data_IF_735802727105
#
_entry.id   IF_735802727105
#
_cell.length_a   1.000
_cell.length_b   1.000
_cell.length_c   1.000
_cell.angle_alpha   90.00
_cell.angle_beta   90.00
_cell.angle_gamma   90.00
#
_symmetry.space_group_name_H-M   'P 1'
#
loop_
_entity.id
_entity.type
_entity.pdbx_description
1 polymer ?
#
# COMPACT_ATOMS: atom_id res chain seq x y z
N UNK A 1 -63.04 19.93 -32.42
CA UNK A 1 -62.87 18.93 -31.56
C UNK A 1 -61.74 18.38 -31.80
N UNK A 2 -60.84 18.00 -30.68
CA UNK A 2 -60.07 17.53 -30.82
C UNK A 2 -59.93 15.75 -30.95
N UNK A 3 -59.50 14.78 -31.22
CA UNK A 3 -59.13 13.48 -31.13
C UNK A 3 -57.88 13.24 -31.45
N UNK A 4 -57.03 12.57 -29.97
CA UNK A 4 -55.71 12.34 -29.43
C UNK A 4 -55.04 11.23 -30.08
N UNK A 5 -53.57 11.53 -30.64
CA UNK A 5 -52.78 10.60 -30.90
C UNK A 5 -51.78 9.71 -29.95
N UNK A 6 -52.58 8.96 -30.40
CA UNK A 6 -52.11 7.64 -29.40
C UNK A 6 -50.09 7.44 -29.38
N UNK A 7 -49.78 7.56 -28.37
CA UNK A 7 -48.23 7.32 -28.13
C UNK A 7 -47.56 5.60 -27.70
N UNK A 8 -46.74 4.83 -28.43
CA UNK A 8 -46.48 3.74 -28.18
C UNK A 8 -45.20 3.47 -27.20
N UNK A 9 -45.71 2.82 -26.12
CA UNK A 9 -45.03 2.74 -25.24
C UNK A 9 -45.19 0.72 -24.70
N UNK A 10 -44.78 0.35 -25.73
CA UNK A 10 -44.34 -1.10 -25.66
C UNK A 10 -42.72 -1.07 -25.04
N UNK A 11 -43.08 -0.48 -24.12
CA UNK A 11 -41.47 -1.35 -23.04
C UNK A 11 -41.60 -2.91 -23.31
N UNK A 12 -40.18 -3.43 -24.05
CA UNK A 12 -39.97 -4.50 -23.93
C UNK A 12 -39.14 -4.94 -23.03
N UNK A 13 -39.86 -5.44 -22.19
CA UNK A 13 -39.06 -6.56 -20.66
C UNK A 13 -38.75 -7.34 -21.05
N UNK A 14 -37.22 -7.35 -22.33
CA UNK A 14 -36.66 -8.55 -22.08
C UNK A 14 -35.86 -9.22 -21.16
N UNK A 15 -36.41 -9.34 -20.07
CA UNK A 15 -36.29 -10.17 -18.70
C UNK A 15 -35.15 -11.05 -19.10
N UNK A 16 -33.91 -10.97 -19.10
CA UNK A 16 -32.82 -12.31 -19.12
C UNK A 16 -32.82 -13.48 -18.62
N UNK A 17 -32.83 -14.45 -19.07
CA UNK A 17 -33.19 -15.97 -18.50
C UNK A 17 -32.66 -16.15 -17.20
N UNK A 18 -30.83 -15.61 -16.80
CA UNK A 18 -30.31 -15.21 -16.08
C UNK A 18 -30.74 -14.94 -14.97
N UNK A 19 -31.34 -13.69 -15.04
CA UNK A 19 -32.36 -12.79 -14.07
C UNK A 19 -33.25 -13.22 -13.48
N UNK A 20 -34.15 -14.25 -14.21
CA UNK A 20 -34.65 -15.09 -13.67
C UNK A 20 -34.47 -16.30 -12.55
N UNK A 21 -34.09 -16.91 -13.35
CA UNK A 21 -32.84 -18.25 -12.88
C UNK A 21 -32.51 -17.30 -11.34
N UNK A 22 -31.72 -16.38 -10.90
CA UNK A 22 -31.07 -15.88 -9.97
C UNK A 22 -32.08 -15.27 -8.90
N UNK A 23 -33.34 -14.79 -9.65
CA UNK A 23 -34.19 -13.91 -8.18
C UNK A 23 -35.06 -15.82 -8.09
N UNK A 24 -35.33 -16.67 -8.78
CA UNK A 24 -35.93 -17.82 -8.23
C UNK A 24 -35.15 -18.79 -7.21
N UNK A 25 -33.42 -18.63 -7.63
CA UNK A 25 -32.92 -19.08 -6.60
C UNK A 25 -32.66 -18.02 -4.96
N UNK A 26 -33.13 -17.15 -5.27
CA UNK A 26 -33.12 -16.25 -4.11
C UNK A 26 -34.34 -16.47 -3.56
N UNK A 27 -35.09 -16.50 -4.14
CA UNK A 27 -36.65 -16.45 -3.23
C UNK A 27 -36.09 -17.46 -2.54
N UNK A 28 -35.19 -18.85 -3.18
CA UNK A 28 -35.89 -20.45 -2.33
C UNK A 28 -34.76 -19.95 -1.21
N UNK A 29 -33.61 -19.32 -1.37
CA UNK A 29 -32.67 -19.35 -0.50
C UNK A 29 -33.24 -18.49 1.06
N UNK A 30 -34.19 -17.38 0.70
CA UNK A 30 -34.53 -16.35 1.71
C UNK A 30 -35.88 -17.62 2.53
N UNK A 31 -36.63 -18.40 1.55
CA UNK A 31 -37.76 -19.27 2.31
C UNK A 31 -36.71 -20.25 3.14
N UNK A 32 -35.26 -20.69 2.60
CA UNK A 32 -34.87 -21.63 3.48
C UNK A 32 -34.57 -21.47 4.43
N UNK A 33 -34.31 -19.77 4.55
CA UNK A 33 -33.88 -19.03 5.87
C UNK A 33 -34.55 -19.10 6.82
N UNK A 34 -35.56 -18.02 6.31
CA UNK A 34 -37.16 -17.94 7.02
C UNK A 34 -37.58 -19.53 7.67
N UNK A 35 -37.69 -20.36 7.29
CA UNK A 35 -38.44 -21.34 7.52
C UNK A 35 -37.48 -22.21 8.39
N UNK A 36 -36.40 -22.58 7.88
CA UNK A 36 -35.42 -23.67 8.59
C UNK A 36 -34.20 -23.14 9.22
N UNK A 37 -34.17 -21.81 9.11
CA UNK A 37 -32.43 -20.84 9.80
C UNK A 37 -31.51 -21.17 8.95
N UNK A 38 -31.32 -22.17 8.27
CA UNK A 38 -30.33 -22.77 7.68
C UNK A 38 -30.09 -21.94 6.26
N UNK A 39 -28.87 -21.89 5.77
CA UNK A 39 -28.04 -20.78 4.53
C UNK A 39 -27.52 -19.95 5.24
N UNK A 40 -27.25 -18.66 4.22
CA UNK A 40 -26.30 -17.39 4.38
C UNK A 40 -27.26 -16.38 5.37
N UNK A 41 -26.29 -15.31 5.82
CA UNK A 41 -27.13 -14.44 6.31
C UNK A 41 -27.89 -13.39 5.77
N UNK A 42 -28.97 -12.75 6.30
CA UNK A 42 -29.82 -11.91 5.34
C UNK A 42 -28.35 -10.92 4.87
N UNK A 43 -27.83 -10.42 5.51
CA UNK A 43 -26.46 -9.65 5.01
C UNK A 43 -26.02 -10.15 3.49
N UNK A 44 -25.43 -11.43 3.93
CA UNK A 44 -24.73 -12.09 2.66
C UNK A 44 -25.73 -12.07 1.30
N UNK A 45 -27.59 -12.48 1.49
CA UNK A 45 -28.50 -12.51 0.76
C UNK A 45 -27.99 -10.93 -0.05
N UNK A 46 -28.03 -10.10 0.44
CA UNK A 46 -28.23 -9.13 0.09
C UNK A 46 -27.18 -8.62 -0.40
N UNK A 47 -26.07 -8.75 -0.36
CA UNK A 47 -24.97 -8.31 -0.73
C UNK A 47 -24.44 -9.18 -1.95
N UNK A 48 -25.02 -10.20 -2.36
CA UNK A 48 -25.61 -10.82 -3.68
C UNK A 48 -26.62 -10.58 -4.78
N UNK A 49 -27.35 -9.77 -3.90
CA UNK A 49 -27.79 -8.81 -4.55
C UNK A 49 -27.70 -7.07 -5.19
N UNK A 50 -26.20 -7.17 -4.67
CA UNK A 50 -25.97 -5.81 -4.36
C UNK A 50 -26.71 -4.83 -4.07
N UNK A 51 -27.62 -5.09 -3.25
CA UNK A 51 -28.66 -4.35 -2.39
C UNK A 51 -27.71 -3.73 -0.67
N UNK A 52 -26.62 -2.84 -1.28
CA UNK A 52 -25.62 -2.60 -0.71
C UNK A 52 -26.21 -1.59 0.77
N UNK A 53 -26.85 -0.99 -0.14
CA UNK A 53 -27.38 -0.17 1.60
C UNK A 53 -28.19 -1.07 2.63
N UNK A 54 -29.31 -1.99 2.24
CA UNK A 54 -30.07 -3.10 2.75
C UNK A 54 -29.01 -3.53 4.01
N UNK A 55 -27.68 -4.44 2.76
CA UNK A 55 -27.16 -5.18 4.02
C UNK A 55 -26.19 -4.47 5.16
N UNK A 56 -25.66 -2.74 4.79
CA UNK A 56 -24.81 -2.29 5.84
C UNK A 56 -25.89 -1.46 6.47
N UNK A 57 -27.68 -1.59 6.25
CA UNK A 57 -27.87 -0.93 7.55
C UNK A 57 -28.57 -2.10 8.61
N UNK A 58 -28.18 -3.63 7.75
CA UNK A 58 -28.67 -4.50 9.15
C UNK A 58 -27.35 -4.74 9.67
N UNK A 59 -26.24 -4.65 8.56
CA UNK A 59 -24.80 -4.75 9.94
C UNK A 59 -24.84 -3.58 11.12
N UNK A 60 -25.22 -2.23 11.03
CA UNK A 60 -25.09 -1.42 11.78
C UNK A 60 -26.24 -1.61 12.93
N UNK A 61 -26.96 -2.31 12.45
CA UNK A 61 -28.50 -2.20 13.32
C UNK A 61 -27.47 -3.40 14.56
N UNK A 62 -26.82 -4.50 13.74
CA UNK A 62 -26.00 -5.48 14.79
C UNK A 62 -25.06 -4.72 15.68
N UNK A 63 -24.22 -4.15 15.22
CA UNK A 63 -23.34 -3.24 15.80
C UNK A 63 -23.79 -2.81 17.43
N UNK A 64 -25.53 -2.21 17.11
CA UNK A 64 -25.85 -2.06 18.53
C UNK A 64 -25.81 -2.71 18.98
N UNK A 65 -25.76 -4.40 19.03
CA UNK A 65 -26.47 -5.18 19.73
C UNK A 65 -24.87 -6.13 20.22
N UNK A 66 -23.40 -5.00 19.73
CA UNK A 66 -22.22 -5.55 20.38
C UNK A 66 -21.81 -4.73 21.62
N UNK A 67 -21.40 -5.55 22.43
CA UNK A 67 -20.65 -5.08 23.54
C UNK A 67 -19.37 -4.36 23.53
N UNK A 68 -18.79 -2.86 23.99
CA UNK A 68 -17.68 -2.01 23.63
C UNK A 68 -16.49 -2.34 23.64
N UNK A 69 -16.08 -3.81 24.32
CA UNK A 69 -15.19 -4.77 24.32
C UNK A 69 -14.81 -5.59 22.46
N UNK A 70 -15.77 -5.99 22.23
CA UNK A 70 -16.23 -6.69 20.90
C UNK A 70 -15.66 -5.72 19.62
N UNK A 71 -16.62 -4.37 20.09
CA UNK A 71 -16.59 -3.32 18.75
C UNK A 71 -14.86 -3.04 19.01
N UNK A 72 -14.14 -2.84 20.09
CA UNK A 72 -12.87 -2.08 19.94
C UNK A 72 -12.12 -3.36 19.32
N UNK A 73 -12.08 -4.43 19.95
CA UNK A 73 -11.91 -5.96 19.24
C UNK A 73 -11.73 -5.61 18.08
N UNK A 74 -12.61 -5.74 17.23
CA UNK A 74 -12.72 -5.32 15.13
C UNK A 74 -12.08 -4.03 15.16
N UNK A 75 -12.34 -3.56 15.69
CA UNK A 75 -11.90 -1.74 15.06
C UNK A 75 -10.26 -1.78 15.27
N UNK A 76 -9.77 -2.21 16.74
CA UNK A 76 -8.61 -2.56 16.61
C UNK A 76 -7.42 -3.40 15.27
N UNK A 77 -8.28 -4.44 15.34
CA UNK A 77 -7.93 -5.48 14.12
C UNK A 77 -7.79 -4.92 12.55
N UNK A 78 -8.85 -4.08 12.34
CA UNK A 78 -9.14 -3.38 10.60
C UNK A 78 -8.20 -2.65 11.04
N UNK A 79 -7.60 -1.98 11.98
CA UNK A 79 -6.39 -0.70 12.01
C UNK A 79 -5.29 -1.34 11.73
N UNK A 80 -5.21 -2.51 12.44
CA UNK A 80 -4.02 -3.10 12.21
C UNK A 80 -3.79 -3.51 10.77
N UNK A 81 -4.89 -4.40 10.21
CA UNK A 81 -4.89 -4.43 8.57
C UNK A 81 -4.25 -3.20 8.15
N UNK A 82 -4.93 -2.27 8.32
CA UNK A 82 -4.95 -1.07 7.54
C UNK A 82 -3.25 -0.70 7.29
N UNK A 83 -2.41 -1.04 8.60
CA UNK A 83 -1.37 -0.05 8.81
C UNK A 83 -0.18 -1.37 7.79
N UNK A 84 -0.61 -2.73 7.77
CA UNK A 84 0.22 -3.42 7.56
C UNK A 84 -0.12 -3.56 5.77
N UNK A 85 -1.17 -3.26 5.28
CA UNK A 85 -1.39 -2.83 3.85
C UNK A 85 -0.81 -1.66 3.27
N UNK A 86 -0.60 -0.65 4.36
CA UNK A 86 0.15 0.37 3.94
C UNK A 86 1.89 0.65 4.37
N UNK A 87 1.67 0.10 5.45
CA UNK A 87 3.35 -0.50 5.20
C UNK A 87 4.06 -1.60 4.44
N UNK A 88 3.33 -2.42 3.60
CA UNK A 88 3.57 -3.41 2.54
C UNK A 88 3.62 -2.47 1.96
N UNK A 89 3.16 -1.28 1.00
CA UNK A 89 2.60 -0.14 0.17
C UNK A 89 4.49 0.46 0.09
N UNK A 90 4.34 1.07 1.25
CA UNK A 90 6.05 1.73 1.73
C UNK A 90 7.21 0.66 1.01
N UNK A 91 7.12 -0.40 2.08
CA UNK A 91 8.34 -1.51 1.82
C UNK A 91 8.56 -1.82 -0.21
N UNK A 92 7.56 -2.14 -0.38
CA UNK A 92 7.32 -1.82 -1.84
C UNK A 92 8.41 -1.02 -2.61
N UNK A 93 7.58 0.41 -2.15
CA UNK A 93 8.44 1.65 -3.14
C UNK A 93 9.72 1.66 -2.65
N UNK A 94 10.13 1.11 -0.99
CA UNK A 94 11.80 1.13 -0.99
C UNK A 94 12.45 0.27 -1.50
N UNK A 95 11.82 -1.11 -1.96
CA UNK A 95 12.63 -1.90 -2.59
C UNK A 95 12.51 -1.43 -3.80
N UNK A 96 12.06 -1.32 -4.64
CA UNK A 96 11.65 -0.75 -5.89
C UNK A 96 13.10 0.45 -6.02
N UNK A 97 12.90 1.72 -4.93
CA UNK A 97 13.64 2.80 -4.41
C UNK A 97 15.09 2.14 -4.82
N UNK A 98 16.08 1.09 -4.06
CA UNK A 98 17.05 0.73 -3.44
C UNK A 98 17.32 -0.18 -4.95
N UNK A 99 17.13 -0.95 -5.57
CA UNK A 99 16.93 -1.86 -6.73
C UNK A 99 17.43 -0.78 -7.89
N UNK A 100 16.49 0.33 -8.00
CA UNK A 100 16.97 0.87 -9.04
C UNK A 100 17.75 1.84 -9.05
N UNK A 101 17.62 2.44 -7.83
CA UNK A 101 19.23 3.19 -7.69
C UNK A 101 20.77 2.54 -7.53
N UNK A 102 20.84 1.23 -6.88
CA UNK A 102 21.45 0.18 -7.40
C UNK A 102 21.69 0.06 -8.78
N UNK A 103 21.26 -0.14 -9.53
CA UNK A 103 21.54 -0.36 -10.56
C UNK A 103 22.00 0.75 -11.78
N UNK A 104 21.84 2.49 -11.19
CA UNK A 104 21.65 3.34 -11.78
C UNK A 104 23.44 3.41 -11.16
N UNK A 105 23.60 3.00 -9.84
CA UNK A 105 24.98 3.38 -9.55
C UNK A 105 25.89 2.93 -9.84
N UNK A 106 25.70 1.20 -9.95
CA UNK A 106 26.27 0.41 -10.52
C UNK A 106 26.90 0.78 -12.02
N UNK A 107 26.10 1.27 -12.63
CA UNK A 107 26.70 2.02 -14.01
C UNK A 107 27.24 2.87 -13.87
N UNK A 108 27.91 3.59 -12.85
CA UNK A 108 28.50 4.78 -12.43
C UNK A 108 29.74 4.86 -11.57
N UNK A 109 30.15 3.36 -11.33
CA UNK A 109 31.07 2.91 -10.16
C UNK A 109 31.22 3.92 -8.89
N UNK A 110 29.83 3.89 -8.79
CA UNK A 110 29.61 4.70 -7.29
C UNK A 110 28.76 4.14 -6.26
N UNK A 111 28.68 2.82 -6.11
CA UNK A 111 28.40 1.89 -5.19
C UNK A 111 28.24 2.33 -3.96
N UNK A 112 29.71 2.89 -3.72
CA UNK A 112 29.55 3.10 -1.95
C UNK A 112 29.23 4.19 -1.20
N UNK A 113 28.38 5.10 -2.28
CA UNK A 113 27.21 6.49 -2.24
C UNK A 113 25.89 5.82 -1.62
N UNK A 114 25.97 4.19 -1.92
CA UNK A 114 24.70 3.54 -1.75
C UNK A 114 24.74 3.73 0.17
N UNK A 115 25.68 3.68 0.89
CA UNK A 115 25.28 2.85 2.06
C UNK A 115 25.06 3.96 3.14
N UNK A 116 24.44 5.08 2.36
CA UNK A 116 23.61 5.95 3.24
C UNK A 116 22.34 6.32 2.43
N UNK A 117 21.94 5.53 1.74
CA UNK A 117 20.63 6.06 0.72
C UNK A 117 19.58 6.35 1.58
N UNK A 118 19.31 5.40 3.21
CA UNK A 118 18.43 5.44 4.00
C UNK A 118 18.80 5.42 5.31
N UNK A 119 18.16 5.90 6.36
CA UNK A 119 18.20 5.56 7.44
C UNK A 119 18.01 3.97 7.78
N UNK A 120 16.76 3.07 7.00
CA UNK A 120 16.59 1.71 7.30
C UNK A 120 17.11 0.79 7.00
N UNK A 121 17.73 -0.46 8.27
CA UNK A 121 18.26 -1.56 8.15
C UNK A 121 19.84 -0.93 8.09
N UNK A 122 20.70 -2.24 7.67
CA UNK A 122 21.80 -2.03 7.55
C UNK A 122 22.35 -1.00 6.65
N UNK A 123 24.19 -0.31 7.31
CA UNK A 123 24.51 0.73 6.12
C UNK A 123 25.12 -0.09 4.63
N UNK A 124 25.50 -0.96 4.44
CA UNK A 124 25.61 -1.43 4.01
C UNK A 124 24.96 -2.22 2.58
N UNK A 125 25.12 -1.46 1.74
CA UNK A 125 24.26 -1.52 0.41
C UNK A 125 23.80 -3.36 -0.12
N UNK A 126 24.57 -4.28 0.11
CA UNK A 126 24.21 -5.27 -0.17
C UNK A 126 23.16 -5.89 0.80
N UNK A 127 23.59 -5.66 2.20
CA UNK A 127 22.81 -6.03 3.22
C UNK A 127 21.52 -5.24 3.18
N UNK A 128 21.71 -4.01 2.70
CA UNK A 128 20.39 -3.12 2.29
C UNK A 128 18.94 -3.95 1.76
N UNK A 129 19.57 -4.95 -0.02
CA UNK A 129 18.64 -5.20 -0.25
C UNK A 129 18.18 -6.90 0.05
N UNK A 130 19.16 -7.21 1.14
CA UNK A 130 18.53 -8.84 1.54
C UNK A 130 17.56 -8.29 2.97
N UNK A 131 17.79 -6.83 3.65
CA UNK A 131 17.13 -6.57 4.62
C UNK A 131 15.62 -5.74 4.29
N UNK A 132 15.62 -5.51 2.74
CA UNK A 132 14.30 -5.07 2.23
C UNK A 132 13.47 -6.00 1.97
N UNK A 133 13.72 -7.29 1.39
CA UNK A 133 12.92 -8.63 1.04
C UNK A 133 13.00 -9.20 2.28
N UNK A 134 13.68 -9.29 3.28
CA UNK A 134 13.21 -9.59 4.42
C UNK A 134 12.11 -8.77 5.19
N UNK A 135 12.08 -7.66 5.03
CA UNK A 135 11.09 -6.72 5.60
C UNK A 135 9.66 -7.13 4.80
N UNK A 136 9.78 -7.46 3.81
CA UNK A 136 8.35 -7.97 2.87
C UNK A 136 7.80 -8.99 3.09
N UNK A 137 9.16 -10.05 3.45
CA UNK A 137 8.47 -11.07 3.69
C UNK A 137 7.93 -11.47 5.40
N UNK A 138 7.94 -10.62 6.18
CA UNK A 138 8.10 -10.34 7.28
C UNK A 138 6.61 -9.39 7.78
N UNK A 139 5.96 -8.35 6.59
CA UNK A 139 4.93 -7.83 6.50
C UNK A 139 4.12 -9.02 5.82
N UNK A 140 4.08 -9.90 5.02
CA UNK A 140 3.47 -10.87 4.47
C UNK A 140 2.88 -11.59 5.47
N UNK A 141 3.77 -12.65 6.69
CA UNK A 141 4.06 -13.21 7.35
C UNK A 141 2.82 -12.64 8.69
N UNK A 142 2.94 -11.47 8.97
CA UNK A 142 2.10 -10.57 9.93
C UNK A 142 0.79 -10.48 9.36
N UNK A 143 0.44 -10.66 7.74
CA UNK A 143 -0.85 -10.82 7.63
C UNK A 143 -1.56 -11.76 7.65
N UNK A 144 -0.87 -13.06 7.72
CA UNK A 144 -0.88 -14.40 7.46
C UNK A 144 -1.64 -14.67 9.25
N UNK A 145 -0.60 -14.01 10.07
CA UNK A 145 -0.74 -14.21 11.87
C UNK A 145 -2.28 -13.35 11.99
N UNK A 146 -2.41 -11.92 11.65
CA UNK A 146 -3.52 -11.46 11.69
C UNK A 146 -5.25 -12.27 10.86
N UNK A 147 -4.59 -12.63 10.08
CA UNK A 147 -5.82 -13.38 9.47
C UNK A 147 -6.52 -14.41 10.38
N UNK A 148 -5.10 -15.25 10.94
CA UNK A 148 -5.68 -16.56 11.67
C UNK A 148 -6.15 -15.87 12.54
N UNK A 149 -6.37 -14.75 13.67
CA UNK A 149 -6.94 -13.87 14.69
C UNK A 149 -7.80 -13.02 14.31
N UNK A 150 -8.70 -12.68 13.13
CA UNK A 150 -9.62 -12.06 12.75
C UNK A 150 -10.65 -12.39 13.64
N UNK A 151 -11.32 -11.48 14.02
CA UNK A 151 -12.78 -11.53 14.97
C UNK A 151 -13.52 -11.77 13.96
N UNK A 152 -14.50 -12.33 14.78
CA UNK A 152 -16.20 -12.47 14.28
C UNK A 152 -16.61 -10.61 13.94
N UNK A 153 -17.76 -10.50 13.80
CA UNK A 153 -18.51 -9.60 13.76
C UNK A 153 -18.71 -8.39 12.78
N UNK A 154 -20.26 -8.32 12.55
CA UNK A 154 -20.80 -7.21 11.40
C UNK A 154 -19.85 -5.96 11.48
N UNK A 155 -18.63 -5.78 12.21
CA UNK A 155 -17.78 -4.42 11.46
C UNK A 155 -16.58 -4.96 10.67
N UNK A 156 -16.75 -5.95 11.02
CA UNK A 156 -14.98 -6.86 10.05
C UNK A 156 -16.24 -7.42 9.12
N UNK A 157 -17.03 -8.04 8.96
CA UNK A 157 -18.08 -8.13 8.09
C UNK A 157 -17.96 -7.28 6.74
N UNK A 158 -18.35 -6.00 7.34
CA UNK A 158 -19.11 -4.63 6.58
C UNK A 158 -17.41 -4.01 6.38
N UNK A 159 -16.36 -4.36 6.59
CA UNK A 159 -14.91 -3.88 6.15
C UNK A 159 -14.53 -4.69 5.27
N UNK A 160 -14.56 -6.25 5.10
CA UNK A 160 -14.71 -7.13 4.34
C UNK A 160 -15.39 -6.52 2.52
N UNK A 161 -17.02 -6.72 3.45
CA UNK A 161 -17.70 -6.36 2.17
C UNK A 161 -17.26 -5.28 1.13
N UNK A 162 -16.61 -4.39 2.09
CA UNK A 162 -16.46 -3.08 0.76
C UNK A 162 -15.15 -3.41 0.22
N UNK A 163 -14.36 -4.02 1.30
CA UNK A 163 -12.81 -4.67 0.31
C UNK A 163 -13.04 -5.86 -0.71
N UNK A 164 -13.95 -6.47 -0.64
CA UNK A 164 -14.62 -7.48 -1.91
C UNK A 164 -15.26 -6.05 -3.05
N UNK A 165 -16.26 -5.26 -2.51
CA UNK A 165 -16.56 -4.96 -3.65
C UNK A 165 -15.38 -4.00 -4.15
N UNK A 166 -14.59 -3.16 -3.78
CA UNK A 166 -13.45 -2.78 -4.30
C UNK A 166 -12.59 -3.52 -5.17
N UNK A 167 -12.48 -4.76 -5.24
CA UNK A 167 -11.85 -5.85 -5.88
C UNK A 167 -12.41 -5.70 -7.14
N UNK A 168 -13.81 -5.95 -7.19
CA UNK A 168 -14.45 -6.28 -8.16
C UNK A 168 -14.66 -4.98 -8.88
N UNK A 169 -14.41 -4.21 -8.77
CA UNK A 169 -14.21 -2.99 -9.17
C UNK A 169 -12.89 -3.23 -10.06
N UNK A 170 -12.08 -2.92 -9.15
CA UNK A 170 -10.38 -3.80 -10.03
C UNK A 170 -10.85 -4.77 -10.82
N UNK A 171 -11.29 -5.76 -10.81
CA UNK A 171 -11.46 -6.84 -12.14
C UNK A 171 -11.46 -5.87 -13.20
N UNK A 172 -12.88 -5.29 -12.78
CA UNK A 172 -13.72 -4.48 -14.14
C UNK A 172 -12.88 -4.05 -14.96
N UNK A 173 -12.31 -3.08 -14.47
CA UNK A 173 -11.92 -1.47 -14.90
C UNK A 173 -10.27 -1.53 -14.99
N UNK A 174 -9.34 -2.76 -14.24
CA UNK A 174 -8.34 -2.61 -13.89
C UNK A 174 -7.80 -1.54 -12.89
N UNK A 175 -6.62 -2.20 -12.02
CA UNK A 175 -6.32 -1.57 -10.96
C UNK A 175 -5.52 0.12 -11.14
N UNK A 176 -5.05 0.00 -12.35
CA UNK A 176 -4.45 1.04 -12.57
C UNK A 176 -5.37 2.28 -13.07
N UNK A 177 -6.84 1.68 -13.83
CA UNK A 177 -8.18 2.44 -13.74
C UNK A 177 -8.43 2.68 -12.60
N UNK A 178 -8.81 1.91 -11.61
CA UNK A 178 -9.02 2.21 -10.07
C UNK A 178 -8.62 3.64 -9.27
N UNK A 179 -6.61 2.90 -9.38
CA UNK A 179 -6.07 4.08 -8.56
C UNK A 179 -6.47 5.58 -9.86
N UNK A 180 -6.35 5.56 -10.69
CA UNK A 180 -6.66 7.12 -11.19
C UNK A 180 -7.79 7.56 -11.04
N UNK A 181 -9.02 6.85 -10.26
CA UNK A 181 -10.37 7.79 -9.86
C UNK A 181 -9.82 9.05 -9.00
N UNK A 182 -11.25 10.21 -9.07
CA UNK A 182 -10.33 11.37 -8.35
C UNK A 182 -10.41 10.93 -6.62
N UNK A 183 -11.10 10.08 -6.58
CA UNK A 183 -11.23 9.74 -4.97
C UNK A 183 -9.78 9.14 -4.34
N UNK A 184 -9.20 8.38 -5.29
CA UNK A 184 -7.61 8.19 -5.04
C UNK A 184 -6.85 8.85 -5.17
N UNK A 185 -6.88 9.91 -6.53
CA UNK A 185 -5.75 10.64 -6.89
C UNK A 185 -5.86 11.47 -5.96
N UNK A 186 -6.62 12.05 -5.15
CA UNK A 186 -6.51 13.23 -4.80
C UNK A 186 -6.05 13.38 -3.42
N UNK A 187 -5.89 12.34 -2.41
CA UNK A 187 -4.89 12.51 -1.47
C UNK A 187 -3.40 12.67 -1.81
N UNK A 188 -2.92 11.93 -2.88
CA UNK A 188 -1.42 11.80 -3.36
C UNK A 188 -1.19 13.25 -3.82
N UNK A 189 -2.02 14.01 -4.54
CA UNK A 189 -2.39 15.53 -5.27
C UNK A 189 -2.17 15.99 -4.19
N UNK A 190 -3.38 16.39 -3.01
CA UNK A 190 -2.91 17.36 -1.78
C UNK A 190 -1.60 16.95 -1.23
N UNK A 191 -0.78 15.98 -0.99
CA UNK A 191 -0.04 15.68 -0.32
C UNK A 191 1.50 16.32 -1.34
N UNK A 192 1.06 16.99 -2.08
CA UNK A 192 1.74 17.46 -3.32
C UNK A 192 2.94 16.18 -3.97
N UNK A 193 2.50 15.32 -4.04
CA UNK A 193 2.85 13.73 -4.67
C UNK A 193 2.79 13.87 -6.26
N UNK A 194 3.14 12.31 -6.66
CA UNK A 194 3.19 12.56 -8.23
C UNK A 194 2.18 12.68 -9.18
N UNK A 195 0.78 12.75 -8.27
CA UNK A 195 -0.46 13.01 -8.62
C UNK A 195 -0.78 14.76 -9.28
N UNK A 196 0.10 15.49 -8.11
CA UNK A 196 0.55 16.87 -8.43
C UNK A 196 0.80 17.49 -9.49
N UNK A 197 1.87 16.32 -9.87
CA UNK A 197 3.13 16.62 -11.14
C UNK A 197 2.89 16.25 -11.98
N UNK A 198 1.44 15.96 -12.32
CA UNK A 198 0.75 14.82 -13.66
C UNK A 198 1.77 13.55 -14.39
N UNK A 199 2.75 13.38 -13.35
CA UNK A 199 4.08 12.53 -13.74
C UNK A 199 3.22 11.06 -14.05
N UNK A 200 2.32 10.57 -14.02
CA UNK A 200 1.21 9.74 -14.44
C UNK A 200 1.59 8.13 -13.36
N UNK A 201 2.73 8.24 -13.15
CA UNK A 201 3.39 7.03 -12.12
C UNK A 201 2.43 6.04 -11.08
N UNK A 202 1.25 6.50 -10.59
CA UNK A 202 0.15 5.57 -10.45
C UNK A 202 -0.85 4.83 -11.39
N UNK A 203 -0.69 5.47 -12.87
CA UNK A 203 -0.84 4.52 -13.66
C UNK A 203 -0.40 3.38 -14.57
N UNK A 204 1.20 3.75 -14.38
CA UNK A 204 2.36 2.98 -15.11
C UNK A 204 2.33 1.33 -13.98
N UNK A 205 2.97 0.49 -14.57
CA UNK A 205 3.42 -1.00 -13.59
C UNK A 205 4.33 -0.31 -12.97
N UNK A 206 4.59 -0.31 -12.00
CA UNK A 206 5.81 -0.02 -10.60
C UNK A 206 6.75 -1.18 -10.52
N UNK A 207 5.95 -2.62 -10.32
CA UNK A 207 7.31 -3.50 -10.48
C UNK A 207 6.23 -5.06 -10.78
N UNK A 208 6.85 -6.21 -11.15
CA UNK A 208 6.47 -7.11 -11.64
C UNK A 208 7.03 -8.31 -10.57
N UNK A 209 6.34 -9.26 -9.85
CA UNK A 209 6.21 -9.89 -8.95
C UNK A 209 6.66 -11.58 -9.50
N UNK A 210 7.65 -11.74 -9.13
CA UNK A 210 8.37 -13.01 -9.70
C UNK A 210 7.22 -14.14 -10.35
N UNK A 211 5.82 -14.34 -10.03
CA UNK A 211 4.74 -14.44 -10.23
C UNK A 211 4.28 -13.96 -11.28
N UNK A 212 4.38 -13.17 -11.88
CA UNK A 212 4.36 -12.08 -13.16
C UNK A 212 2.92 -11.03 -12.35
N UNK A 213 2.50 -10.67 -11.21
CA UNK A 213 1.34 -10.09 -10.98
C UNK A 213 2.19 -8.77 -11.14
N UNK A 214 1.47 -7.47 -11.67
CA UNK A 214 1.84 -6.23 -11.53
C UNK A 214 1.56 -5.66 -10.51
N UNK A 215 2.31 -4.77 -10.19
CA UNK A 215 2.18 -4.06 -8.78
C UNK A 215 1.45 -2.62 -9.45
N UNK A 216 0.94 -1.75 -9.57
CA UNK A 216 -0.01 -0.67 -9.78
C UNK A 216 0.24 0.09 -7.72
N UNK A 217 0.89 1.30 -7.75
CA UNK A 217 0.30 2.02 -6.84
C UNK A 217 0.21 3.88 -6.41
N UNK A 218 -0.44 4.44 -5.87
CA UNK A 218 0.12 5.75 -5.98
C UNK A 218 1.14 5.84 -4.67
N UNK A 219 1.85 6.98 -5.22
CA UNK A 219 3.25 7.32 -4.13
C UNK A 219 3.23 7.45 -2.51
N UNK A 220 4.05 6.69 -1.77
CA UNK A 220 4.58 6.76 -0.25
C UNK A 220 6.23 7.84 -0.19
N UNK A 221 6.27 8.25 0.91
CA UNK A 221 7.95 8.93 0.57
C UNK A 221 8.60 8.17 0.32
N UNK A 222 8.60 7.16 0.40
CA UNK A 222 9.73 6.48 -0.29
C UNK A 222 9.60 6.34 -1.68
N UNK A 223 8.64 6.87 -2.67
CA UNK A 223 8.56 6.68 -4.11
C UNK A 223 10.25 7.25 -4.74
N UNK A 224 10.55 7.09 -5.14
CA UNK A 224 11.73 7.20 -6.02
C UNK A 224 11.68 8.77 -7.19
N UNK A 225 10.92 8.18 -7.67
CA UNK A 225 10.34 9.77 -8.10
C UNK A 225 9.68 11.17 -7.75
N UNK A 226 8.74 10.64 -6.38
CA UNK A 226 9.19 11.78 -5.21
C UNK A 226 10.14 12.06 -5.01
N UNK A 227 11.24 11.28 -3.85
CA UNK A 227 12.00 11.63 -3.76
C UNK A 227 13.71 12.07 -4.57
N UNK A 228 13.73 11.41 -5.80
CA UNK A 228 14.08 12.67 -6.81
C UNK A 228 13.96 14.13 -7.34
N UNK A 229 12.17 13.89 -7.51
CA UNK A 229 11.98 15.64 -7.33
C UNK A 229 11.99 16.56 -6.58
N UNK A 230 12.37 15.96 -5.10
CA UNK A 230 12.61 16.86 -4.17
C UNK A 230 13.97 17.15 -3.82
N UNK A 231 15.06 16.46 -4.32
CA UNK A 231 16.31 16.32 -4.23
C UNK A 231 16.93 15.78 -3.28
N UNK A 232 15.95 14.63 -2.62
CA UNK A 232 16.93 13.82 -1.92
C UNK A 232 17.62 13.14 -2.31
N UNK A 233 18.73 13.05 -1.83
CA UNK A 233 19.55 11.80 -1.91
C UNK A 233 19.80 10.97 -0.81
N UNK A 234 19.55 11.40 0.25
CA UNK A 234 19.15 10.55 1.11
C UNK A 234 17.71 10.78 2.53
N UNK A 235 17.06 9.23 2.17
CA UNK A 235 16.06 9.90 3.37
C UNK A 235 15.76 9.27 4.42
N UNK A 236 16.02 10.52 5.80
CA UNK A 236 15.69 10.74 6.63
C UNK A 236 14.68 10.74 7.31
N UNK A 237 14.20 9.38 7.56
CA UNK A 237 12.75 9.27 7.86
C UNK A 237 12.45 9.84 9.02
N UNK A 238 13.23 10.23 10.12
CA UNK A 238 12.89 10.57 11.08
C UNK A 238 12.82 11.98 11.52
N UNK A 239 12.62 12.49 10.19
CA UNK A 239 12.19 14.14 9.74
C UNK A 239 10.42 14.14 9.25
N UNK A 240 10.65 12.51 8.89
CA UNK A 240 8.74 12.39 8.14
C UNK A 240 7.83 11.87 9.37
N UNK A 241 7.96 12.58 10.44
CA UNK A 241 6.85 12.73 11.40
C UNK A 241 5.97 13.84 11.61
N UNK A 242 6.49 14.77 10.36
CA UNK A 242 5.76 16.01 10.25
C UNK A 242 5.45 16.54 9.05
N UNK A 243 5.02 15.13 8.01
CA UNK A 243 4.21 15.51 6.85
C UNK A 243 2.74 15.28 6.79
N UNK A 244 1.99 15.85 6.85
CA UNK A 244 0.47 15.38 7.33
C UNK A 244 0.05 14.35 5.84
N UNK A 245 -0.78 13.50 6.19
CA UNK A 245 -1.14 12.69 5.22
C UNK A 245 -0.16 11.56 5.00
N UNK A 246 0.52 11.51 5.67
CA UNK A 246 1.79 10.12 5.28
C UNK A 246 1.65 9.30 6.75
N UNK A 247 1.73 7.89 6.36
CA UNK A 247 2.34 6.49 8.00
C UNK A 247 3.54 6.90 7.93
N UNK A 248 3.36 7.50 9.14
CA UNK A 248 4.85 7.17 10.22
C UNK A 248 5.44 5.65 10.14
N UNK A 249 6.30 5.51 9.09
CA UNK A 249 7.19 4.25 9.34
C UNK A 249 7.75 4.18 10.67
N UNK A 250 7.29 4.41 11.97
CA UNK A 250 8.31 4.46 13.31
C UNK A 250 9.42 3.38 13.11
N UNK A 251 10.37 4.22 13.50
CA UNK A 251 11.72 3.42 14.09
C UNK A 251 11.43 2.56 15.08
N UNK A 252 11.45 1.18 14.84
CA UNK A 252 11.90 0.49 15.76
C UNK A 252 10.33 -0.49 16.56
N UNK A 253 9.24 0.28 16.50
CA UNK A 253 8.22 -0.01 17.48
C UNK A 253 7.50 -1.44 16.76
N UNK A 254 7.52 -2.38 15.27
CA UNK A 254 6.67 -3.10 15.59
C UNK A 254 7.90 -4.14 15.16
N UNK A 255 9.44 -4.41 15.04
CA UNK A 255 10.00 -5.45 14.76
C UNK A 255 9.76 -6.43 15.80
N UNK A 256 9.27 -7.75 15.71
CA UNK A 256 10.06 -8.60 16.99
C UNK A 256 11.19 -8.24 16.84
N UNK A 257 11.83 -8.10 18.06
CA UNK A 257 13.12 -8.23 19.10
C UNK A 257 14.21 -9.79 18.06
N UNK A 258 13.36 -10.39 17.50
CA UNK A 258 14.01 -11.97 17.39
C UNK A 258 14.32 -11.72 15.72
N UNK A 259 14.76 -10.69 15.03
CA UNK A 259 15.40 -10.59 13.66
C UNK A 259 16.56 -10.78 13.64
N UNK A 260 17.14 -10.52 14.76
CA UNK A 260 18.72 -10.81 14.96
C UNK A 260 19.09 -12.37 14.88
N UNK A 261 17.72 -13.30 15.10
CA UNK A 261 18.19 -14.89 14.53
C UNK A 261 17.64 -15.39 13.37
N UNK A 262 17.35 -14.04 12.46
CA UNK A 262 16.68 -14.55 11.01
C UNK A 262 17.71 -13.62 10.16
N UNK A 263 18.81 -13.15 10.81
CA UNK A 263 19.71 -12.18 9.99
C UNK A 263 21.66 -13.24 10.03
N UNK A 264 21.61 -13.68 8.75
CA UNK A 264 22.81 -14.05 8.55
C UNK A 264 23.70 -13.30 9.62
N UNK A 265 24.50 -14.20 10.70
CA UNK A 265 25.33 -13.48 11.70
C UNK A 265 26.61 -12.70 10.40
N UNK A 266 26.53 -11.73 10.58
CA UNK A 266 27.50 -10.50 10.26
C UNK A 266 29.21 -11.34 10.56
N UNK A 267 29.71 -11.63 10.23
CA UNK A 267 31.43 -12.51 10.11
C UNK A 267 32.11 -11.18 10.86
N UNK A 268 32.16 -11.53 12.46
CA UNK A 268 33.36 -10.97 12.87
C UNK A 268 34.34 -10.57 12.32
N UNK A 269 34.74 -10.18 11.16
CA UNK A 269 35.98 -9.79 10.54
C UNK A 269 37.08 -8.68 11.60
N UNK A 270 38.11 -9.47 12.39
CA UNK A 270 39.09 -8.77 13.34
C UNK A 270 39.42 -7.36 12.94
N UNK A 271 38.10 -6.46 13.84
CA UNK A 271 38.50 -5.34 13.96
C UNK A 271 40.31 -5.35 14.88
N UNK A 272 41.55 -5.12 14.19
CA UNK A 272 42.19 -4.78 14.70
C UNK A 272 42.46 -3.37 15.28
N UNK A 273 42.32 -3.09 16.45
CA UNK A 273 42.50 -1.39 16.51
C UNK A 273 43.74 -0.79 15.81
N UNK A 274 44.36 0.00 14.99
CA UNK A 274 45.21 1.06 14.72
C UNK A 274 44.25 1.89 14.56
N UNK A 275 44.23 3.09 15.23
CA UNK A 275 44.00 4.29 14.69
C UNK A 275 44.73 5.25 14.43
N UNK A 276 44.75 5.62 13.29
CA UNK A 276 45.21 6.96 12.18
C UNK A 276 44.57 8.20 13.09
N UNK A 277 45.87 8.84 13.36
CA UNK A 277 45.52 10.09 14.00
C UNK A 277 45.14 11.37 12.97
N UNK A 278 44.32 11.81 13.32
CA UNK A 278 44.03 13.29 12.94
C UNK A 278 45.02 14.20 11.70
N UNK A 279 44.78 14.20 10.66
CA UNK A 279 45.58 15.56 10.36
C UNK A 279 45.27 16.65 10.13
N UNK A 280 45.90 17.73 10.54
CA UNK A 280 46.03 19.09 11.11
C UNK A 280 45.95 19.48 9.82
N UNK A 281 44.98 20.99 9.83
CA UNK A 281 44.72 21.72 8.49
C UNK A 281 46.03 22.27 8.07
N UNK A 282 46.38 22.44 6.47
CA UNK A 282 47.07 22.80 6.15
C UNK A 282 46.52 24.58 5.29
N UNK A 283 47.43 25.39 5.76
CA UNK A 283 46.76 26.48 5.23
C UNK A 283 47.77 26.27 3.77
N UNK A 284 46.60 26.88 2.72
CA UNK A 284 47.11 26.81 1.56
C UNK A 284 47.54 28.44 0.75
N UNK A 285 48.86 28.55 0.93
CA UNK A 285 49.49 29.53 0.62
C UNK A 285 49.61 30.10 -0.75
N UNK A 286 48.78 31.02 -1.31
CA UNK A 286 48.60 31.22 -2.76
C UNK A 286 50.16 31.61 -2.60
N UNK A 287 50.74 31.66 -4.04
CA UNK A 287 51.90 32.06 -4.62
C UNK A 287 51.64 31.96 -6.10
N UNK A 288 51.13 33.76 -6.13
CA UNK A 288 50.89 33.94 -7.11
C UNK A 288 52.12 34.05 -8.55
N UNK A 289 52.19 33.45 -9.30
CA UNK A 289 52.67 33.41 -10.73
C UNK A 289 52.63 34.10 -12.05
N UNK A 290 52.77 35.02 -12.07
CA UNK A 290 53.21 36.25 -13.41
C UNK A 290 53.76 35.77 -14.52
N UNK A 291 52.98 35.33 -15.34
CA UNK A 291 53.41 34.99 -16.80
C UNK A 291 52.70 36.24 -17.91
N UNK A 292 54.24 37.09 -17.90
CA UNK A 292 54.18 38.15 -19.30
C UNK A 292 53.91 37.36 -20.47
N UNK A 293 52.79 37.45 -21.26
CA UNK A 293 53.23 37.16 -22.79
C UNK A 293 53.18 38.47 -23.68
N UNK A 294 54.32 38.78 -24.21
CA UNK A 294 55.05 39.71 -25.18
C UNK A 294 55.16 38.68 -26.60
N UNK A 295 54.52 39.33 -27.62
CA UNK A 295 54.59 38.89 -28.99
C UNK A 295 53.13 38.55 -29.40
#
# INVERSE_FOLDING_TARGET
>A
MEAFDGIPWSVDLTISPTSLLNTAVFTILLLIKILFNLGPSFEQVFDGLRIYWASDRIRKIKELFQTKNQLKEQSDWIKEWEYLDAEQKALKQRDIFLRETFIEYATKDKLDELDGLDTFGPKIWEDKLADSKTRLWLNKKAHLDASKKMPEGPRIRGWMANSTRAQQVISKIGESRYLAQEKHAKPCRDNGGCCARACGCCKKPRDVSPEGEIYYAHCTTLCLCCIRSRGFVRLDLTVGANVPGFVKLTDEDTFPQDINKFLPEIPTGQMTEESPESPAPREAEVQSVDEDFDE
#
